data_IF_293589024946
#
_entry.id   IF_293589024946
#
_cell.length_a   1.000
_cell.length_b   1.000
_cell.length_c   1.000
_cell.angle_alpha   90.00
_cell.angle_beta   90.00
_cell.angle_gamma   90.00
#
_symmetry.space_group_name_H-M   'P 1'
#
loop_
_entity.id
_entity.type
_entity.pdbx_description
1 polymer ?
#
# COMPACT_ATOMS: atom_id res chain seq x y z
N UNK A 1 -44.61 17.66 -22.82
CA UNK A 1 -44.42 16.09 -22.03
C UNK A 1 -42.93 15.85 -23.24
N UNK A 2 -41.88 16.26 -22.35
CA UNK A 2 -40.34 16.17 -22.92
C UNK A 2 -40.51 14.50 -22.38
N UNK A 3 -40.00 13.49 -23.16
CA UNK A 3 -39.85 12.05 -23.09
C UNK A 3 -39.31 11.79 -21.38
N UNK A 4 -39.15 11.04 -20.40
CA UNK A 4 -38.48 10.78 -19.89
C UNK A 4 -37.27 9.94 -20.63
N UNK A 5 -36.25 10.18 -20.62
CA UNK A 5 -34.92 9.46 -20.48
C UNK A 5 -35.29 8.10 -20.14
N UNK A 6 -35.49 6.79 -20.17
CA UNK A 6 -35.64 5.81 -19.21
C UNK A 6 -33.65 5.67 -18.96
N UNK A 7 -32.93 5.99 -17.86
CA UNK A 7 -31.76 5.90 -17.38
C UNK A 7 -32.30 3.84 -17.01
N UNK A 8 -31.51 3.56 -17.79
CA UNK A 8 -31.51 1.75 -17.71
C UNK A 8 -31.17 2.01 -16.15
N UNK A 9 -31.01 0.55 -15.55
CA UNK A 9 -30.52 0.26 -13.99
C UNK A 9 -29.00 0.92 -14.33
N UNK A 10 -28.99 1.45 -12.71
CA UNK A 10 -27.99 1.66 -12.58
C UNK A 10 -26.95 0.93 -12.66
N UNK A 11 -25.92 0.54 -13.16
CA UNK A 11 -25.42 -0.21 -12.93
C UNK A 11 -23.91 -0.43 -12.15
N UNK A 12 -24.49 -1.24 -10.84
CA UNK A 12 -23.54 -1.60 -9.60
C UNK A 12 -22.46 -2.39 -10.29
N UNK A 13 -21.20 -2.29 -9.41
CA UNK A 13 -20.28 -3.65 -9.05
C UNK A 13 -20.72 -4.34 -9.26
N UNK A 14 -21.58 -4.92 -8.54
CA UNK A 14 -22.12 -6.46 -8.98
C UNK A 14 -22.80 -6.95 -10.05
N UNK A 15 -23.09 -6.15 -10.87
CA UNK A 15 -23.86 -6.49 -12.26
C UNK A 15 -22.59 -6.16 -12.83
N UNK A 16 -21.64 -5.38 -13.05
CA UNK A 16 -20.41 -5.66 -13.66
C UNK A 16 -19.22 -6.68 -13.62
N UNK A 17 -19.88 -7.00 -12.29
CA UNK A 17 -18.72 -8.58 -11.94
C UNK A 17 -19.66 -9.53 -12.34
N UNK A 18 -20.84 -9.63 -12.51
CA UNK A 18 -21.54 -10.96 -12.47
C UNK A 18 -21.44 -10.90 -14.35
N UNK A 19 -21.25 -9.65 -15.38
CA UNK A 19 -21.50 -9.76 -16.82
C UNK A 19 -20.31 -9.52 -17.30
N UNK A 20 -18.76 -9.99 -16.07
CA UNK A 20 -17.58 -10.09 -16.25
C UNK A 20 -17.20 -11.51 -16.84
N UNK A 21 -17.98 -12.62 -15.83
CA UNK A 21 -17.58 -13.96 -16.19
C UNK A 21 -18.23 -14.46 -17.27
N UNK A 22 -18.95 -13.52 -18.36
CA UNK A 22 -20.16 -14.19 -19.41
C UNK A 22 -19.27 -13.31 -20.53
N UNK A 23 -19.11 -11.89 -20.39
CA UNK A 23 -18.17 -11.45 -21.75
C UNK A 23 -17.62 -11.12 -22.24
N UNK A 24 -16.83 -11.30 -23.53
CA UNK A 24 -15.77 -11.42 -24.55
C UNK A 24 -14.70 -9.72 -23.26
N UNK A 25 -13.59 -9.93 -23.07
CA UNK A 25 -12.50 -9.60 -22.48
C UNK A 25 -12.56 -7.88 -23.38
N UNK A 26 -12.71 -7.88 -24.34
CA UNK A 26 -12.30 -6.07 -25.16
C UNK A 26 -14.00 -5.36 -24.29
N UNK A 27 -15.16 -6.39 -24.43
CA UNK A 27 -16.19 -5.93 -24.61
C UNK A 27 -16.76 -5.25 -22.40
N UNK A 28 -15.76 -6.45 -21.94
CA UNK A 28 -15.88 -5.81 -20.50
C UNK A 28 -14.54 -4.84 -20.07
N UNK A 29 -13.11 -4.37 -20.73
CA UNK A 29 -12.85 -3.54 -20.59
C UNK A 29 -13.50 -1.98 -20.68
N UNK A 30 -13.95 -1.97 -22.37
CA UNK A 30 -15.28 -0.66 -22.49
C UNK A 30 -15.81 -0.84 -21.53
N UNK A 31 -16.87 -1.95 -20.97
CA UNK A 31 -17.44 -1.66 -20.66
C UNK A 31 -17.51 -1.04 -18.96
N UNK A 32 -16.39 -1.33 -18.53
CA UNK A 32 -15.39 -0.62 -17.54
C UNK A 32 -15.53 0.88 -17.57
N UNK A 33 -15.01 1.53 -18.20
CA UNK A 33 -14.40 2.17 -18.53
C UNK A 33 -15.19 2.97 -18.79
N UNK A 34 -16.58 2.78 -19.68
CA UNK A 34 -18.00 3.52 -19.75
C UNK A 34 -18.55 3.65 -18.31
N UNK A 35 -18.42 2.73 -17.13
CA UNK A 35 -19.02 2.79 -16.28
C UNK A 35 -18.32 4.01 -15.30
N UNK A 36 -16.59 3.85 -15.24
CA UNK A 36 -15.87 5.24 -14.50
C UNK A 36 -16.35 6.68 -15.50
N UNK A 37 -16.63 6.73 -16.40
CA UNK A 37 -16.79 7.73 -17.07
C UNK A 37 -17.97 8.01 -16.98
N UNK A 38 -19.04 7.39 -16.16
CA UNK A 38 -20.26 7.76 -16.16
C UNK A 38 -20.56 8.16 -14.72
N UNK A 39 -19.56 7.89 -13.86
CA UNK A 39 -19.33 7.84 -12.36
C UNK A 39 -20.48 7.08 -11.61
N UNK A 40 -20.63 5.61 -12.68
CA UNK A 40 -21.24 5.03 -12.25
C UNK A 40 -21.02 4.00 -10.76
N UNK A 41 -19.42 3.59 -10.87
CA UNK A 41 -18.97 3.10 -9.43
C UNK A 41 -18.27 4.04 -9.12
N UNK A 42 -18.38 4.48 -7.75
CA UNK A 42 -18.19 5.30 -7.35
C UNK A 42 -17.17 4.84 -6.04
N UNK A 43 -16.61 5.85 -4.98
CA UNK A 43 -15.55 5.32 -4.18
C UNK A 43 -14.35 4.28 -4.59
N UNK A 44 -13.33 4.98 -3.80
CA UNK A 44 -11.50 4.13 -4.07
C UNK A 44 -11.96 2.12 -3.27
N UNK A 45 -13.38 1.23 -2.87
CA UNK A 45 -12.90 0.07 -2.64
C UNK A 45 -14.04 -0.74 -3.71
N UNK A 46 -15.19 0.29 -4.32
CA UNK A 46 -15.73 -0.36 -5.50
C UNK A 46 -14.78 -0.37 -6.70
N UNK A 47 -14.27 0.65 -7.07
CA UNK A 47 -13.04 0.96 -7.79
C UNK A 47 -12.36 0.09 -8.47
N UNK A 48 -11.39 -0.34 -6.51
CA UNK A 48 -10.34 -1.64 -6.20
C UNK A 48 -10.83 -2.55 -6.81
N UNK A 49 -12.32 -2.98 -6.54
CA UNK A 49 -12.28 -4.50 -6.70
C UNK A 49 -12.78 -4.49 -8.11
N UNK A 50 -14.02 -3.66 -8.73
CA UNK A 50 -13.72 -3.73 -9.79
C UNK A 50 -12.71 -4.05 -11.14
N UNK A 51 -11.46 -3.08 -10.33
CA UNK A 51 -10.46 -3.44 -11.98
C UNK A 51 -9.39 -4.24 -11.25
N UNK A 52 -9.52 -5.14 -10.55
CA UNK A 52 -8.62 -6.13 -9.43
C UNK A 52 -8.93 -7.46 -10.55
N UNK A 53 -10.68 -7.73 -10.53
CA UNK A 53 -11.38 -8.64 -11.24
C UNK A 53 -10.92 -8.38 -12.95
N UNK A 54 -11.07 -7.12 -13.08
CA UNK A 54 -11.17 -6.77 -14.83
C UNK A 54 -9.88 -7.55 -15.14
N UNK A 55 -8.52 -6.79 -13.88
CA UNK A 55 -7.23 -7.36 -14.98
C UNK A 55 -6.76 -9.16 -14.40
N UNK A 56 -7.32 -10.07 -13.53
CA UNK A 56 -7.50 -10.98 -13.46
C UNK A 56 -7.79 -11.77 -14.59
N UNK A 57 -9.31 -11.17 -15.07
CA UNK A 57 -9.62 -12.09 -16.23
C UNK A 57 -8.67 -11.77 -17.26
N UNK A 58 -8.04 -10.14 -17.75
CA UNK A 58 -7.30 -10.23 -18.69
C UNK A 58 -6.10 -10.99 -18.68
N UNK A 59 -5.65 -11.34 -17.48
CA UNK A 59 -4.37 -12.35 -17.08
C UNK A 59 -4.77 -13.68 -17.50
N UNK A 60 -5.80 -14.08 -17.09
CA UNK A 60 -6.62 -15.45 -17.11
C UNK A 60 -6.88 -16.05 -18.67
N UNK A 61 -7.67 -15.20 -19.43
CA UNK A 61 -8.15 -15.06 -20.57
C UNK A 61 -7.53 -14.93 -21.80
N UNK A 62 -5.67 -14.10 -21.91
CA UNK A 62 -5.16 -13.87 -22.61
C UNK A 62 -3.93 -15.09 -22.71
N UNK A 63 -3.52 -15.56 -24.06
CA UNK A 63 -2.51 -16.22 -24.24
C UNK A 63 -1.22 -15.31 -24.83
N UNK A 64 -0.06 -16.00 -24.13
CA UNK A 64 1.25 -14.86 -23.98
C UNK A 64 2.15 -16.26 -23.72
N UNK A 65 3.43 -15.84 -24.57
CA UNK A 65 4.63 -16.69 -24.42
C UNK A 65 5.69 -15.96 -24.02
N UNK A 66 5.63 -14.66 -23.98
CA UNK A 66 6.26 -13.66 -22.86
C UNK A 66 6.12 -12.56 -21.89
N UNK A 67 6.62 -12.86 -20.72
CA UNK A 67 5.94 -11.57 -19.72
C UNK A 67 5.94 -10.00 -20.27
N UNK A 68 6.82 -9.79 -21.14
CA UNK A 68 7.03 -8.71 -21.75
C UNK A 68 5.77 -8.31 -22.21
N UNK A 69 5.11 -9.51 -23.24
CA UNK A 69 3.48 -8.99 -23.91
C UNK A 69 2.55 -8.84 -22.88
N UNK A 70 2.73 -9.57 -21.43
CA UNK A 70 1.55 -9.81 -20.41
C UNK A 70 1.46 -7.92 -19.88
N UNK A 71 2.73 -7.72 -20.10
CA UNK A 71 3.12 -6.36 -18.96
C UNK A 71 2.88 -5.20 -20.20
N UNK A 72 2.91 -5.34 -21.39
CA UNK A 72 2.48 -4.59 -22.12
C UNK A 72 0.74 -4.25 -21.99
N UNK A 73 0.20 -5.36 -22.37
CA UNK A 73 -1.18 -5.65 -22.48
C UNK A 73 -1.96 -5.06 -20.85
N UNK A 74 -1.15 -5.28 -19.66
CA UNK A 74 -1.79 -5.02 -18.92
C UNK A 74 -1.40 -3.53 -18.23
N UNK A 75 -0.53 -2.60 -19.00
CA UNK A 75 -0.06 -1.51 -18.71
C UNK A 75 -0.99 -0.50 -20.05
N UNK A 76 -1.41 -1.36 -21.11
CA UNK A 76 -2.28 -0.56 -22.24
C UNK A 76 -3.50 -0.54 -21.40
N UNK A 77 -4.33 -1.46 -20.76
CA UNK A 77 -5.60 -1.61 -20.10
C UNK A 77 -5.57 -0.17 -18.88
N UNK A 78 -4.43 -0.95 -18.00
CA UNK A 78 -4.66 -0.18 -16.82
C UNK A 78 -4.27 2.14 -17.15
N UNK A 79 -3.46 1.71 -17.98
CA UNK A 79 -3.71 3.50 -18.93
C UNK A 79 -5.02 3.44 -18.64
N UNK A 80 -5.82 3.25 -19.82
CA UNK A 80 -7.15 3.55 -20.16
C UNK A 80 -8.00 3.63 -19.45
N UNK A 81 -7.77 2.54 -17.63
CA UNK A 81 -8.51 2.58 -17.20
C UNK A 81 -8.16 4.01 -16.25
N UNK A 82 -7.12 4.20 -16.13
CA UNK A 82 -6.24 5.78 -15.17
C UNK A 82 -6.93 6.25 -16.15
N UNK A 83 -6.97 6.66 -17.39
CA UNK A 83 -7.32 8.15 -18.20
C UNK A 83 -9.18 8.06 -18.20
N UNK A 84 -9.72 6.86 -17.94
CA UNK A 84 -10.77 7.27 -17.78
C UNK A 84 -11.63 7.70 -16.59
N UNK A 85 -11.04 7.97 -15.05
CA UNK A 85 -11.46 8.76 -13.99
C UNK A 85 -10.33 8.77 -13.41
N UNK A 86 -9.16 10.04 -13.72
CA UNK A 86 -7.40 10.09 -12.79
C UNK A 86 -7.57 10.68 -11.82
N UNK A 87 -9.12 10.72 -11.30
CA UNK A 87 -9.30 11.60 -9.31
C UNK A 87 -9.43 9.53 -9.06
N UNK A 88 -9.75 9.04 -9.39
CA UNK A 88 -9.60 8.05 -8.35
C UNK A 88 -8.52 6.89 -8.56
N UNK A 89 -7.39 7.43 -8.13
CA UNK A 89 -6.15 6.78 -8.15
C UNK A 89 -5.97 5.42 -7.45
N UNK A 90 -6.57 4.93 -6.95
CA UNK A 90 -6.93 3.62 -6.37
C UNK A 90 -6.86 2.25 -7.80
N UNK A 91 -7.42 2.84 -8.96
CA UNK A 91 -7.36 1.98 -10.08
C UNK A 91 -5.97 2.14 -10.28
N UNK A 92 -5.05 3.23 -10.21
CA UNK A 92 -3.85 2.98 -10.79
C UNK A 92 -2.69 2.38 -10.06
N UNK A 93 -3.47 2.57 -8.70
CA UNK A 93 -2.40 1.93 -7.49
C UNK A 93 -2.50 0.10 -7.86
N UNK A 94 -3.86 0.22 -7.77
CA UNK A 94 -4.08 -1.76 -8.13
C UNK A 94 -3.27 -2.07 -9.27
N UNK A 95 -3.66 -1.69 -10.37
CA UNK A 95 -2.75 -1.50 -11.79
C UNK A 95 -1.01 -1.64 -11.29
N UNK A 96 -0.78 -0.98 -10.31
CA UNK A 96 0.74 -0.70 -10.43
C UNK A 96 1.08 -2.02 -9.64
N UNK A 97 -0.20 -2.27 -8.31
CA UNK A 97 0.50 -3.64 -7.49
C UNK A 97 0.75 -4.74 -8.23
N UNK A 98 -0.25 -5.02 -9.44
CA UNK A 98 -0.55 -6.56 -10.38
C UNK A 98 0.86 -6.11 -11.22
N UNK A 99 1.46 -4.83 -11.68
CA UNK A 99 2.48 -4.92 -12.73
C UNK A 99 3.87 -5.17 -11.81
N UNK A 100 3.74 -4.80 -10.31
CA UNK A 100 4.94 -4.96 -9.94
C UNK A 100 5.27 -6.16 -9.30
N UNK A 101 3.80 -7.43 -9.02
CA UNK A 101 3.84 -8.72 -8.94
C UNK A 101 4.18 -9.71 -10.14
N UNK A 102 3.74 -9.30 -11.52
CA UNK A 102 4.11 -9.71 -12.63
C UNK A 102 5.64 -9.66 -12.87
N UNK A 103 6.49 -8.63 -12.34
CA UNK A 103 7.56 -8.47 -12.25
C UNK A 103 8.81 -8.98 -11.02
N UNK A 104 8.05 -8.82 -10.49
CA UNK A 104 8.61 -9.92 -9.19
C UNK A 104 8.37 -11.21 -9.07
N UNK A 105 7.84 -12.09 -9.94
CA UNK A 105 8.03 -12.80 -10.08
C UNK A 105 8.22 -13.37 -11.35
N UNK A 106 8.45 -12.45 -12.33
CA UNK A 106 9.37 -12.43 -13.46
C UNK A 106 11.04 -12.84 -13.13
N UNK A 107 10.98 -11.92 -11.92
CA UNK A 107 12.69 -12.18 -11.65
C UNK A 107 12.88 -13.30 -10.92
N UNK A 108 12.43 -13.72 -10.17
CA UNK A 108 12.50 -15.01 -9.19
C UNK A 108 12.61 -16.37 -9.99
N UNK A 109 11.59 -16.34 -11.05
CA UNK A 109 12.16 -17.64 -12.24
C UNK A 109 13.40 -17.70 -12.85
N UNK A 110 13.65 -15.93 -13.19
CA UNK A 110 15.08 -16.28 -13.41
C UNK A 110 16.11 -16.64 -12.98
N UNK A 111 15.84 -16.30 -11.69
CA UNK A 111 16.64 -16.38 -10.52
C UNK A 111 17.69 -18.13 -10.26
N UNK A 112 15.84 -18.83 -10.24
CA UNK A 112 15.75 -20.47 -10.20
C UNK A 112 16.78 -21.03 -11.23
N UNK A 113 16.84 -20.57 -12.47
CA UNK A 113 17.31 -20.74 -13.16
C UNK A 113 18.68 -21.46 -13.24
N UNK A 114 18.88 -19.83 -13.15
CA UNK A 114 20.58 -19.41 -12.99
C UNK A 114 21.33 -19.77 -11.47
N UNK A 115 20.66 -20.30 -10.67
CA UNK A 115 20.82 -21.31 -9.47
C UNK A 115 21.08 -22.08 -9.83
N UNK A 116 20.14 -23.13 -10.42
CA UNK A 116 20.35 -24.83 -10.95
C UNK A 116 21.42 -24.73 -11.64
N UNK A 117 22.18 -24.10 -12.50
CA UNK A 117 23.08 -24.04 -13.33
C UNK A 117 24.39 -23.98 -12.69
N UNK A 118 24.22 -23.05 -11.56
CA UNK A 118 25.60 -23.17 -10.89
C UNK A 118 25.61 -24.37 -9.92
N UNK A 119 24.62 -25.32 -9.79
CA UNK A 119 24.95 -26.43 -9.16
C UNK A 119 25.43 -27.70 -9.89
N UNK A 120 25.75 -27.83 -10.96
CA UNK A 120 25.61 -28.61 -12.05
C UNK A 120 27.31 -28.34 -12.39
N UNK A 121 28.20 -27.51 -11.92
CA UNK A 121 29.49 -27.12 -12.58
C UNK A 121 30.58 -27.99 -11.03
N UNK A 122 30.18 -28.24 -9.91
CA UNK A 122 31.00 -28.73 -8.62
C UNK A 122 31.04 -30.51 -8.41
N UNK A 123 31.76 -30.90 -9.38
CA UNK A 123 31.77 -32.30 -9.31
C UNK A 123 33.51 -32.64 -10.40
N UNK A 124 34.17 -32.32 -9.88
CA UNK A 124 35.56 -32.59 -9.66
C UNK A 124 36.81 -32.30 -9.69
N UNK A 125 37.15 -32.39 -8.45
CA UNK A 125 38.02 -31.76 -7.43
C UNK A 125 38.60 -33.26 -6.59
N UNK A 126 39.65 -33.98 -6.96
CA UNK A 126 40.00 -35.45 -6.42
C UNK A 126 40.83 -35.08 -5.17
N UNK A 127 40.24 -35.95 -3.94
CA UNK A 127 40.93 -35.89 -2.86
C UNK A 127 42.84 -36.85 -2.99
N UNK A 128 43.84 -36.28 -2.25
CA UNK A 128 44.71 -36.90 -2.04
C UNK A 128 45.12 -38.38 -1.28
N UNK A 129 44.92 -38.97 -1.34
CA UNK A 129 45.37 -40.21 -0.64
C UNK A 129 46.45 -40.33 0.03
N UNK A 130 46.29 -40.40 0.81
CA UNK A 130 47.21 -40.77 2.17
C UNK A 130 47.56 -42.37 2.88
N UNK A 131 48.15 -42.79 3.16
CA UNK A 131 48.47 -44.43 3.54
C UNK A 131 48.58 -44.72 4.50
N UNK A 132 47.86 -45.25 5.08
CA UNK A 132 47.67 -45.92 6.27
C UNK A 132 49.23 -47.13 6.91
N UNK A 133 49.84 -46.74 8.08
CA UNK A 133 51.35 -47.50 8.58
C UNK A 133 50.84 -47.50 10.14
N UNK A 134 51.03 -49.15 10.54
CA UNK A 134 50.72 -48.85 12.18
C UNK A 134 51.82 -49.04 12.98
N UNK A 135 50.63 -48.73 14.30
CA UNK A 135 51.36 -49.18 15.66
C UNK A 135 52.60 -48.89 16.84
N UNK A 136 52.62 -49.03 17.56
CA UNK A 136 51.63 -48.99 18.96
C UNK A 136 52.27 -48.26 20.27
N UNK A 137 51.28 -48.19 21.44
CA UNK A 137 50.83 -48.71 22.57
C UNK A 137 52.16 -47.49 23.37
N UNK A 138 51.02 -46.73 24.38
CA UNK A 138 51.32 -46.73 26.40
C UNK A 138 50.66 -45.79 26.69
N UNK A 139 50.82 -46.08 28.27
CA UNK A 139 49.27 -45.58 29.09
C UNK A 139 49.68 -44.12 29.48
N UNK A 140 48.62 -43.83 30.25
CA UNK A 140 48.31 -43.24 31.97
C UNK A 140 48.20 -41.33 31.57
N UNK A 141 47.45 -41.11 31.80
CA UNK A 141 46.75 -40.58 33.39
C UNK A 141 46.46 -39.25 33.28
N UNK A 142 44.93 -38.74 33.61
CA UNK A 142 44.58 -37.40 35.05
C UNK A 142 44.51 -36.06 33.99
N UNK A 143 43.23 -35.79 33.97
CA UNK A 143 42.72 -34.97 35.29
C UNK A 143 40.93 -34.72 34.70
N UNK A 144 39.83 -35.29 35.54
CA UNK A 144 38.91 -34.61 35.23
C UNK A 144 38.60 -33.62 36.33
N UNK A 145 37.51 -32.47 36.51
CA UNK A 145 36.41 -32.16 37.18
C UNK A 145 36.86 -30.91 37.51
N UNK A 146 36.05 -29.27 37.40
CA UNK A 146 34.77 -29.48 37.69
C UNK A 146 34.38 -27.92 37.84
N UNK A 147 32.89 -27.30 37.36
CA UNK A 147 32.26 -26.33 37.81
C UNK A 147 32.78 -25.33 38.77
N UNK A 148 32.15 -23.96 37.68
CA UNK A 148 30.82 -23.47 38.63
C UNK A 148 30.53 -22.24 37.96
N UNK A 149 29.26 -21.43 37.95
CA UNK A 149 28.27 -20.37 38.00
C UNK A 149 28.84 -19.65 39.14
N UNK A 150 27.85 -18.11 38.35
CA UNK A 150 27.47 -17.16 39.77
C UNK A 150 28.40 -15.96 39.37
N UNK A 151 28.21 -14.34 39.51
CA UNK A 151 26.54 -13.79 39.84
C UNK A 151 27.26 -12.14 40.15
N UNK A 152 26.01 -11.54 39.75
CA UNK A 152 25.52 -10.29 39.90
C UNK A 152 26.57 -9.10 40.09
N UNK A 153 26.51 -7.63 40.07
CA UNK A 153 25.47 -6.98 40.12
C UNK A 153 25.42 -5.45 40.29
N UNK A 154 23.73 -4.95 40.08
CA UNK A 154 23.46 -3.37 40.00
C UNK A 154 24.22 -2.60 41.27
N UNK A 155 24.55 -1.71 41.13
CA UNK A 155 23.75 -0.37 41.93
C UNK A 155 23.87 0.90 40.95
N UNK A 156 22.64 1.80 41.84
CA UNK A 156 22.65 3.17 41.10
C UNK A 156 23.28 4.40 42.01
N UNK A 157 22.79 5.90 41.03
CA UNK A 157 22.59 6.84 42.15
C UNK A 157 23.63 7.98 42.15
N UNK A 158 22.39 8.97 41.62
CA UNK A 158 23.09 10.51 42.52
C UNK A 158 24.32 11.85 42.07
N UNK A 159 23.77 13.08 42.01
CA UNK A 159 24.02 14.47 42.12
C UNK A 159 25.03 14.94 41.53
N UNK A 160 24.85 15.85 41.08
CA UNK A 160 25.29 17.42 40.99
C UNK A 160 26.62 18.50 41.49
N UNK A 161 26.72 19.66 41.13
CA UNK A 161 27.77 20.42 41.88
C UNK A 161 29.20 20.58 40.66
N UNK A 162 29.38 21.20 39.86
CA UNK A 162 29.90 22.92 39.82
C UNK A 162 31.05 22.92 40.35
N UNK A 163 32.08 24.28 39.58
CA UNK A 163 33.32 24.31 39.89
C UNK A 163 34.60 23.91 40.16
N UNK A 164 35.25 24.41 39.46
CA UNK A 164 36.13 25.55 38.25
C UNK A 164 37.65 25.21 37.91
N UNK A 165 37.99 26.11 37.80
CA UNK A 165 39.88 26.82 37.57
C UNK A 165 40.26 25.97 37.03
N UNK A 166 41.05 27.00 35.65
CA UNK A 166 42.15 26.72 34.99
C UNK A 166 43.70 26.40 35.76
N UNK A 167 44.50 25.74 34.59
CA UNK A 167 45.84 26.52 34.76
C UNK A 167 47.16 25.98 33.54
N UNK A 168 47.19 26.63 33.35
CA UNK A 168 48.21 27.36 31.69
C UNK A 168 49.70 26.56 31.90
N UNK A 169 50.20 26.62 30.40
CA UNK A 169 51.78 26.62 30.36
C UNK A 169 52.41 25.75 30.04
N UNK A 170 52.68 25.20 28.37
CA UNK A 170 53.87 25.12 28.15
C UNK A 170 54.77 23.66 27.71
N UNK A 171 54.73 22.93 26.33
CA UNK A 171 55.84 23.14 25.33
C UNK A 171 56.82 22.61 25.60
N UNK A 172 56.54 20.67 25.13
CA UNK A 172 58.01 20.53 24.36
C UNK A 172 57.88 19.55 23.42
N UNK A 173 58.24 19.46 21.90
CA UNK A 173 58.04 18.05 21.48
C UNK A 173 58.53 16.87 21.29
N UNK A 174 58.06 15.98 21.18
CA UNK A 174 58.23 14.86 20.25
C UNK A 174 57.04 13.87 19.39
N UNK A 175 57.40 13.78 18.43
CA UNK A 175 56.85 13.00 17.03
C UNK A 175 56.53 11.22 17.33
N UNK A 176 55.82 10.44 17.08
CA UNK A 176 56.26 9.80 16.71
C UNK A 176 54.90 8.70 15.53
N UNK A 177 55.29 9.03 14.26
CA UNK A 177 55.45 8.73 12.98
C UNK A 177 53.89 8.01 12.94
N UNK A 178 53.46 8.45 11.87
CA UNK A 178 51.85 8.10 10.88
C UNK A 178 52.02 6.36 10.40
N UNK A 179 51.77 5.34 10.42
CA UNK A 179 52.13 4.02 9.91
C UNK A 179 51.64 4.60 8.17
N UNK A 180 52.57 3.56 7.19
CA UNK A 180 52.47 4.01 5.82
C UNK A 180 50.54 2.96 5.53
N UNK A 181 50.47 4.17 4.89
CA UNK A 181 48.45 3.83 3.92
C UNK A 181 48.88 2.66 2.69
N UNK A 182 48.81 1.58 3.09
CA UNK A 182 48.77 0.51 1.58
C UNK A 182 47.41 0.14 1.69
N UNK A 183 47.52 0.61 -0.06
CA UNK A 183 46.37 1.20 -0.43
C UNK A 183 46.26 -0.60 -1.18
N UNK A 184 45.22 -1.33 -1.11
CA UNK A 184 44.87 -2.68 -1.90
C UNK A 184 43.52 -2.61 -2.15
N UNK A 185 42.78 -2.24 -2.76
CA UNK A 185 41.58 -2.25 -3.29
C UNK A 185 40.99 -3.89 -3.72
N UNK A 186 40.47 -4.21 -2.60
CA UNK A 186 39.47 -5.80 -2.41
C UNK A 186 38.59 -5.64 -2.12
N UNK A 187 37.20 -5.10 -2.98
CA UNK A 187 36.47 -5.50 -2.18
C UNK A 187 35.70 -7.13 -2.24
N UNK A 188 35.83 -7.21 -0.67
CA UNK A 188 35.43 -8.67 -0.57
C UNK A 188 33.79 -8.92 -1.07
N UNK A 189 32.97 -9.02 -1.88
CA UNK A 189 32.02 -9.37 -2.17
C UNK A 189 31.50 -10.46 -2.64
N UNK A 190 31.54 -11.38 -1.77
CA UNK A 190 31.78 -12.80 -1.70
C UNK A 190 30.15 -12.93 -1.26
N UNK A 191 28.95 -13.56 -2.29
CA UNK A 191 28.31 -14.77 -2.54
C UNK A 191 27.39 -14.95 -0.66
N UNK A 192 26.67 -14.65 -0.59
CA UNK A 192 25.38 -15.06 0.06
C UNK A 192 24.31 -14.41 -0.48
N UNK A 193 23.51 -14.84 -1.44
CA UNK A 193 22.43 -14.42 -1.44
C UNK A 193 20.75 -13.57 -0.89
N UNK A 194 21.25 -12.27 -0.88
CA UNK A 194 19.83 -11.55 -0.81
C UNK A 194 20.19 -10.31 -1.66
N UNK A 195 19.38 -10.45 -2.78
CA UNK A 195 19.47 -9.35 -3.95
C UNK A 195 18.45 -8.07 -3.32
N UNK A 196 19.11 -7.78 -2.36
CA UNK A 196 18.67 -6.52 -1.10
C UNK A 196 19.31 -5.28 -2.49
N UNK A 197 18.52 -4.66 -3.42
CA UNK A 197 19.08 -3.47 -3.62
C UNK A 197 19.91 -2.53 -2.48
N UNK A 198 20.93 -2.55 -2.47
CA UNK A 198 21.75 -2.03 -1.69
C UNK A 198 21.78 -0.26 -2.02
N UNK A 199 21.37 0.16 -1.54
CA UNK A 199 21.45 1.68 -1.81
C UNK A 199 21.68 1.97 -3.44
N UNK A 200 20.48 2.60 -3.42
CA UNK A 200 20.27 3.65 -5.07
C UNK A 200 21.67 4.19 -5.23
N UNK A 201 22.70 5.18 -4.55
CA UNK A 201 23.26 5.39 -4.24
C UNK A 201 25.08 4.75 -4.69
N UNK A 202 24.86 3.38 -4.48
CA UNK A 202 26.17 2.74 -4.99
C UNK A 202 25.70 2.10 -6.53
N UNK A 203 24.69 2.58 -7.41
CA UNK A 203 24.13 1.92 -8.62
C UNK A 203 25.45 2.77 -9.57
N UNK A 204 25.84 4.18 -8.57
CA UNK A 204 26.85 4.83 -9.63
C UNK A 204 27.98 4.44 -9.54
N UNK A 205 28.47 3.27 -8.72
CA UNK A 205 30.16 2.88 -8.60
C UNK A 205 29.83 1.47 -9.56
N UNK A 206 28.40 1.14 -9.96
CA UNK A 206 28.27 -0.19 -10.22
C UNK A 206 28.50 -0.16 -11.85
N UNK A 207 29.34 -1.20 -12.28
CA UNK A 207 29.89 -0.79 -13.82
C UNK A 207 28.58 -0.94 -14.94
N UNK A 208 28.44 -0.58 -15.71
CA UNK A 208 27.45 -1.10 -16.73
C UNK A 208 27.73 -2.68 -17.37
N UNK A 209 26.59 -3.27 -17.31
CA UNK A 209 27.34 -4.48 -17.67
C UNK A 209 26.98 -4.23 -19.61
N UNK A 210 28.59 -4.71 -20.14
CA UNK A 210 28.16 -4.59 -21.50
C UNK A 210 28.19 -3.30 -22.33
N UNK A 211 29.37 -2.87 -22.66
CA UNK A 211 29.87 -2.70 -23.94
C UNK A 211 29.45 -3.50 -25.08
N UNK A 212 29.17 -3.24 -26.26
CA UNK A 212 29.55 -4.59 -27.52
C UNK A 212 30.44 -4.49 -28.04
N UNK A 213 31.86 -3.72 -27.50
CA UNK A 213 32.92 -3.48 -28.44
C UNK A 213 34.29 -3.86 -27.67
N UNK A 214 34.34 -5.33 -26.80
CA UNK A 214 34.88 -5.70 -26.81
C UNK A 214 35.48 -6.77 -27.43
N UNK A 215 36.77 -6.83 -27.87
CA UNK A 215 37.50 -7.52 -28.93
C UNK A 215 37.34 -8.72 -27.98
N UNK A 216 36.91 -10.62 -28.51
CA UNK A 216 37.25 -11.64 -27.98
C UNK A 216 38.49 -12.05 -27.63
N UNK A 217 39.30 -12.96 -25.88
CA UNK A 217 40.43 -13.16 -25.76
C UNK A 217 40.09 -14.42 -26.63
N UNK A 218 41.80 -14.54 -27.20
CA UNK A 218 42.01 -15.60 -28.38
C UNK A 218 42.01 -16.80 -27.19
N UNK A 219 42.18 -17.46 -27.71
CA UNK A 219 41.99 -19.16 -27.71
C UNK A 219 40.87 -19.53 -26.38
N UNK A 220 39.77 -20.21 -27.03
CA UNK A 220 39.25 -21.76 -26.61
C UNK A 220 38.33 -22.23 -27.92
N UNK A 221 38.87 -23.42 -28.17
CA UNK A 221 38.32 -24.06 -28.96
C UNK A 221 36.40 -24.27 -29.12
N UNK A 222 36.17 -23.93 -30.29
CA UNK A 222 34.49 -24.37 -30.15
C UNK A 222 34.07 -26.12 -29.85
N UNK A 223 33.27 -26.09 -29.31
CA UNK A 223 32.76 -27.54 -29.59
C UNK A 223 32.45 -28.10 -30.47
N UNK A 224 32.84 -28.67 -31.31
CA UNK A 224 32.13 -29.49 -32.43
C UNK A 224 31.35 -30.72 -32.34
N UNK A 225 30.45 -30.56 -31.58
CA UNK A 225 29.14 -31.68 -31.02
C UNK A 225 28.26 -31.06 -31.87
N UNK A 226 27.34 -31.71 -33.10
CA UNK A 226 26.17 -31.99 -33.31
C UNK A 226 25.13 -32.17 -32.24
N UNK A 227 24.67 -30.81 -31.55
CA UNK A 227 23.52 -31.19 -30.45
C UNK A 227 22.38 -31.16 -31.43
N UNK A 228 21.57 -31.85 -32.13
CA UNK A 228 20.58 -31.87 -32.47
C UNK A 228 19.13 -31.45 -30.55
N UNK A 229 19.40 -30.13 -30.86
CA UNK A 229 18.59 -29.11 -29.43
C UNK A 229 17.27 -29.69 -30.10
N UNK A 230 16.64 -30.81 -29.55
CA UNK A 230 15.42 -30.86 -29.82
C UNK A 230 14.35 -29.59 -29.88
N UNK A 231 14.51 -28.89 -30.71
CA UNK A 231 13.21 -27.69 -30.91
C UNK A 231 12.29 -27.88 -29.98
N UNK A 232 11.29 -29.20 -29.97
CA UNK A 232 10.55 -29.53 -29.08
C UNK A 232 10.47 -29.35 -27.81
N UNK A 233 11.38 -30.05 -27.36
CA UNK A 233 11.61 -29.79 -25.87
C UNK A 233 12.00 -28.41 -25.38
N UNK A 234 12.36 -27.57 -25.88
CA UNK A 234 13.01 -26.25 -25.46
C UNK A 234 11.39 -25.86 -25.49
N UNK A 235 10.67 -26.10 -26.13
CA UNK A 235 9.46 -24.97 -26.77
C UNK A 235 8.51 -25.71 -25.27
N UNK A 236 8.77 -26.98 -25.36
CA UNK A 236 7.61 -27.43 -24.22
C UNK A 236 8.12 -26.92 -23.04
N UNK A 237 9.76 -27.10 -22.61
CA UNK A 237 10.36 -26.27 -21.40
C UNK A 237 9.83 -24.43 -20.90
N UNK A 238 9.72 -24.20 -22.21
CA UNK A 238 9.30 -22.35 -22.07
C UNK A 238 7.68 -22.42 -22.05
N UNK A 239 7.42 -23.22 -22.21
CA UNK A 239 5.44 -23.25 -22.59
C UNK A 239 5.03 -23.60 -20.71
N UNK A 240 5.70 -24.71 -20.63
CA UNK A 240 5.77 -25.03 -19.23
C UNK A 240 5.70 -23.86 -18.12
N UNK A 241 7.12 -23.06 -18.49
CA UNK A 241 7.46 -22.02 -17.61
C UNK A 241 6.68 -21.07 -17.40
N UNK A 242 5.82 -20.45 -18.90
CA UNK A 242 4.99 -19.38 -18.73
C UNK A 242 3.85 -19.61 -18.08
N UNK A 243 3.26 -20.98 -18.05
CA UNK A 243 2.07 -21.76 -17.34
C UNK A 243 2.07 -21.54 -16.00
N UNK A 244 3.14 -22.06 -15.52
CA UNK A 244 3.57 -21.50 -13.78
C UNK A 244 3.49 -20.52 -13.38
N UNK A 245 4.43 -19.50 -13.75
CA UNK A 245 4.10 -17.90 -13.80
C UNK A 245 2.65 -18.10 -13.69
N UNK A 246 2.01 -18.03 -15.36
CA UNK A 246 0.67 -17.35 -15.05
C UNK A 246 -0.22 -17.94 -13.93
N UNK A 247 0.09 -19.25 -13.01
CA UNK A 247 -1.03 -19.38 -12.33
C UNK A 247 -0.36 -18.92 -10.94
N UNK A 248 0.90 -18.22 -10.55
CA UNK A 248 1.37 -17.42 -9.41
C UNK A 248 0.83 -16.07 -9.88
N UNK A 249 1.15 -15.73 -10.86
CA UNK A 249 0.39 -14.22 -11.23
C UNK A 249 -1.39 -14.19 -10.77
N UNK A 250 -1.96 -14.79 -11.36
CA UNK A 250 -3.39 -15.49 -11.20
C UNK A 250 -3.89 -15.56 -9.29
N UNK A 251 -2.87 -16.56 -9.05
CA UNK A 251 -3.30 -16.54 -7.28
C UNK A 251 -2.56 -15.63 -6.68
N UNK A 252 -1.76 -14.60 -6.54
CA UNK A 252 -1.34 -13.20 -6.26
C UNK A 252 -2.51 -12.47 -6.65
N UNK A 253 -3.20 -12.23 -7.73
CA UNK A 253 -4.18 -11.42 -8.14
C UNK A 253 -5.38 -11.75 -7.04
N UNK A 254 -5.76 -13.12 -7.05
CA UNK A 254 -7.02 -13.84 -5.98
C UNK A 254 -6.45 -13.01 -4.62
N UNK A 255 -5.17 -13.62 -4.38
CA UNK A 255 -4.77 -12.79 -2.88
C UNK A 255 -4.94 -11.03 -2.83
N UNK A 256 -5.05 -10.50 -3.61
CA UNK A 256 -5.18 -8.85 -3.79
C UNK A 256 -6.63 -8.81 -3.43
N UNK A 257 -7.32 -9.24 -4.38
CA UNK A 257 -8.53 -9.66 -4.22
C UNK A 257 -9.22 -9.70 -2.81
N UNK A 258 -8.63 -10.57 -1.94
CA UNK A 258 -9.02 -11.28 -0.72
C UNK A 258 -8.36 -10.24 0.22
N UNK A 259 -7.70 -9.77 0.07
CA UNK A 259 -7.08 -8.40 0.77
C UNK A 259 -8.00 -7.76 1.22
N UNK A 260 -8.49 -7.32 -0.30
CA UNK A 260 -9.27 -5.45 -0.44
C UNK A 260 -10.53 -5.88 0.33
N UNK A 261 -10.90 -7.40 0.20
CA UNK A 261 -12.34 -7.45 0.62
C UNK A 261 -11.91 -7.62 2.63
N UNK A 262 -10.91 -8.17 3.31
CA UNK A 262 -10.53 -8.22 4.44
C UNK A 262 -10.22 -6.44 5.24
N UNK A 263 -9.50 -5.76 4.27
CA UNK A 263 -8.49 -4.63 4.76
C UNK A 263 -9.64 -3.90 5.92
N UNK A 264 -11.26 -3.57 6.08
CA UNK A 264 -11.70 -2.82 7.14
C UNK A 264 -11.84 -3.78 8.30
N UNK A 265 -11.88 -5.32 8.64
CA UNK A 265 -11.90 -5.84 9.50
C UNK A 265 -10.47 -5.69 10.17
N UNK A 266 -9.26 -5.98 9.41
CA UNK A 266 -7.69 -5.93 9.54
C UNK A 266 -7.77 -4.72 10.73
N UNK A 267 -8.18 -3.53 9.83
CA UNK A 267 -8.27 -1.98 10.46
C UNK A 267 -8.99 -1.64 11.86
N UNK A 268 -10.19 -2.50 11.64
CA UNK A 268 -11.17 -2.49 13.21
C UNK A 268 -9.84 -2.93 14.00
N UNK A 269 -9.52 -4.08 14.06
CA UNK A 269 -8.63 -5.07 14.85
C UNK A 269 -7.58 -4.35 16.06
N UNK A 270 -7.56 -2.52 15.72
CA UNK A 270 -6.63 -1.88 16.20
C UNK A 270 -7.38 -1.51 17.22
N UNK A 271 -8.71 -1.18 17.03
CA UNK A 271 -9.62 0.22 17.51
C UNK A 271 -9.19 0.13 19.08
N UNK A 272 -9.50 -1.27 19.88
CA UNK A 272 -9.11 -1.16 21.19
C UNK A 272 -7.89 -0.78 21.70
N UNK A 273 -6.83 -0.58 21.07
CA UNK A 273 -5.32 -0.43 21.17
C UNK A 273 -5.73 1.51 21.08
N UNK A 274 -6.47 2.22 20.23
CA UNK A 274 -6.46 3.49 20.25
C UNK A 274 -7.62 4.44 20.67
N UNK A 275 -8.60 3.60 21.15
CA UNK A 275 -10.14 4.22 21.62
C UNK A 275 -10.02 3.80 22.77
N UNK A 276 -10.24 4.75 24.15
CA UNK A 276 -10.58 4.38 25.50
C UNK A 276 -11.45 4.97 25.96
N UNK A 277 -12.19 4.15 27.43
CA UNK A 277 -13.25 4.46 27.49
C UNK A 277 -13.51 6.04 27.64
N UNK A 278 -14.92 6.54 27.78
CA UNK A 278 -15.10 8.11 28.22
C UNK A 278 -14.59 9.36 27.71
N UNK A 279 -13.68 8.94 26.28
CA UNK A 279 -13.10 9.56 25.14
C UNK A 279 -14.04 10.29 24.46
N UNK A 280 -13.66 11.70 24.17
CA UNK A 280 -14.90 12.01 23.01
C UNK A 280 -14.33 12.14 21.81
N UNK A 281 -14.35 11.00 20.79
CA UNK A 281 -13.88 11.40 19.51
C UNK A 281 -14.98 12.21 18.61
N UNK A 282 -14.09 13.10 17.64
CA UNK A 282 -14.25 14.01 16.72
C UNK A 282 -14.42 12.41 15.20
N UNK A 283 -15.27 12.16 14.80
CA UNK A 283 -15.05 11.66 13.23
C UNK A 283 -16.10 13.13 12.34
N UNK A 284 -15.57 12.75 10.82
CA UNK A 284 -16.12 13.20 10.05
C UNK A 284 -16.72 12.50 8.99
N UNK A 285 -18.17 12.73 8.44
CA UNK A 285 -18.69 11.94 7.20
C UNK A 285 -19.03 10.10 7.50
N UNK A 286 -19.88 9.48 6.67
CA UNK A 286 -19.94 8.45 7.07
C UNK A 286 -19.43 7.43 6.20
N UNK A 287 -17.92 7.16 6.96
CA UNK A 287 -17.43 6.08 6.29
C UNK A 287 -17.45 4.47 7.09
N UNK A 288 -17.18 3.36 6.03
CA UNK A 288 -17.08 2.66 6.73
C UNK A 288 -15.95 2.03 7.59
N UNK A 289 -15.11 2.33 7.19
CA UNK A 289 -13.72 1.74 7.33
C UNK A 289 -13.75 2.51 8.94
N UNK A 290 -14.39 3.68 8.82
CA UNK A 290 -14.05 4.31 10.34
C UNK A 290 -15.47 3.88 11.41
N UNK A 291 -16.58 3.38 10.76
CA UNK A 291 -17.33 2.84 11.39
C UNK A 291 -17.43 1.73 11.85
N UNK A 292 -16.75 0.97 10.97
CA UNK A 292 -16.64 -0.43 11.87
C UNK A 292 -15.29 -0.26 12.85
N UNK A 293 -14.47 0.69 12.88
CA UNK A 293 -13.08 0.72 14.04
C UNK A 293 -14.27 1.30 14.88
N UNK A 294 -14.88 1.76 14.86
CA UNK A 294 -15.88 2.73 16.35
C UNK A 294 -16.76 1.63 16.80
N UNK A 295 -17.20 0.59 16.00
CA UNK A 295 -17.84 -0.53 16.63
C UNK A 295 -17.75 -1.40 16.90
N UNK A 296 -16.10 -1.64 16.87
CA UNK A 296 -15.22 -2.60 17.22
C UNK A 296 -14.77 -1.98 18.75
N UNK A 297 -14.34 -1.25 18.85
CA UNK A 297 -14.53 -0.58 19.87
C UNK A 297 -15.57 -0.27 20.97
N UNK A 298 -16.79 0.23 20.35
CA UNK A 298 -18.23 0.22 20.91
C UNK A 298 -18.09 -1.29 21.88
N UNK A 299 -18.25 -2.28 21.01
CA UNK A 299 -18.33 -3.90 21.80
C UNK A 299 -17.63 -4.06 23.15
N UNK A 300 -16.88 -2.85 23.29
CA UNK A 300 -16.22 -3.60 24.54
C UNK A 300 -15.74 -2.06 25.94
N UNK A 301 -16.28 -0.93 25.10
CA UNK A 301 -15.60 0.26 25.70
C UNK A 301 -16.83 1.01 25.53
N UNK A 302 -17.09 1.97 26.27
CA UNK A 302 -18.69 3.29 26.28
C UNK A 302 -17.71 4.55 26.26
N UNK A 303 -17.96 5.65 25.31
CA UNK A 303 -17.31 6.22 24.56
C UNK A 303 -18.48 7.41 24.17
N UNK A 304 -17.77 8.88 23.62
CA UNK A 304 -18.62 9.74 23.17
C UNK A 304 -18.30 9.37 22.08
N UNK A 305 -18.75 9.68 20.47
CA UNK A 305 -18.90 10.18 19.45
C UNK A 305 -19.19 11.64 18.51
N UNK A 306 -18.79 12.45 18.48
CA UNK A 306 -19.08 13.51 17.39
C UNK A 306 -19.03 13.67 16.30
N UNK A 307 -20.14 13.45 15.46
CA UNK A 307 -20.16 13.52 14.08
C UNK A 307 -20.52 14.30 13.37
N UNK A 308 -19.45 15.05 11.93
CA UNK A 308 -19.83 16.09 11.36
C UNK A 308 -20.39 15.38 10.68
N UNK A 309 -21.47 16.57 9.94
CA UNK A 309 -22.52 16.28 8.81
C UNK A 309 -21.57 15.60 7.65
N UNK A 310 -20.89 16.86 6.99
CA UNK A 310 -19.90 16.98 5.58
C UNK A 310 -21.27 17.23 4.71
N UNK A 311 -21.73 18.95 5.26
CA UNK A 311 -22.05 19.09 3.77
C UNK A 311 -21.65 19.78 3.03
N UNK A 312 -22.09 19.86 1.76
CA UNK A 312 -23.43 19.39 1.10
C UNK A 312 -23.16 18.24 0.45
N UNK A 313 -22.30 17.41 0.47
CA UNK A 313 -21.81 16.21 -0.17
C UNK A 313 -22.71 14.72 0.01
N UNK A 314 -22.53 14.82 1.46
CA UNK A 314 -22.14 13.38 2.43
C UNK A 314 -23.43 13.99 3.60
N UNK A 315 -24.08 14.54 4.01
CA UNK A 315 -25.27 15.19 4.95
C UNK A 315 -26.06 14.07 4.96
N UNK A 316 -26.82 13.90 4.01
CA UNK A 316 -28.14 13.04 3.34
C UNK A 316 -27.25 11.15 4.32
N UNK A 317 -26.36 10.94 3.55
CA UNK A 317 -25.84 9.38 4.32
C UNK A 317 -25.23 9.52 5.62
N UNK A 318 -24.78 10.42 5.77
CA UNK A 318 -24.21 11.18 7.46
C UNK A 318 -25.45 10.51 8.36
N UNK A 319 -26.57 11.68 7.87
CA UNK A 319 -27.96 11.69 8.92
C UNK A 319 -29.07 10.53 8.98
N UNK A 320 -28.55 9.60 7.58
CA UNK A 320 -29.63 8.71 7.72
C UNK A 320 -28.72 7.39 8.52
N UNK A 321 -27.79 7.19 8.48
CA UNK A 321 -26.76 6.36 9.57
C UNK A 321 -26.93 6.93 10.79
N UNK A 322 -27.14 7.78 11.20
CA UNK A 322 -27.39 8.65 12.78
C UNK A 322 -28.98 8.29 13.17
N UNK A 323 -29.92 8.02 12.10
CA UNK A 323 -31.13 8.25 12.63
C UNK A 323 -31.76 6.76 12.32
N UNK A 324 -30.87 5.53 11.70
CA UNK A 324 -31.21 4.28 11.81
C UNK A 324 -31.76 4.13 10.63
N UNK A 325 -31.93 4.95 9.46
CA UNK A 325 -32.88 4.57 8.14
C UNK A 325 -31.96 4.70 7.10
N UNK A 326 -32.32 4.22 6.31
CA UNK A 326 -31.68 3.87 4.28
C UNK A 326 -31.72 5.43 4.04
N UNK A 327 -30.32 5.66 3.36
CA UNK A 327 -30.73 6.79 2.78
C UNK A 327 -31.48 7.24 1.59
N UNK A 328 -31.88 8.52 1.83
CA UNK A 328 -33.18 8.32 0.74
C UNK A 328 -32.70 8.76 -0.83
N UNK A 329 -31.76 8.80 -1.33
CA UNK A 329 -30.73 9.64 -2.31
C UNK A 329 -29.87 8.46 -2.96
N UNK A 330 -30.20 7.14 -2.49
CA UNK A 330 -29.90 6.02 -3.63
C UNK A 330 -30.74 5.47 -4.05
N UNK A 331 -31.73 5.58 -5.14
CA UNK A 331 -31.57 4.66 -6.10
C UNK A 331 -31.07 3.64 -6.30
N UNK A 332 -29.87 2.70 -5.19
CA UNK A 332 -29.22 2.00 -5.81
C UNK A 332 -29.49 1.09 -4.49
N UNK A 333 -30.94 0.68 -5.15
CA UNK A 333 -31.53 -0.91 -4.46
C UNK A 333 -30.24 -1.63 -5.09
N UNK A 334 -30.44 -2.78 -4.40
CA UNK A 334 -29.85 -4.04 -4.87
C UNK A 334 -28.09 -3.99 -5.04
N UNK A 335 -27.64 -4.27 -4.32
CA UNK A 335 -26.86 -5.98 -4.36
C UNK A 335 -26.45 -6.42 -2.54
N UNK A 336 -27.27 -6.92 -2.04
CA UNK A 336 -26.38 -7.84 -1.00
C UNK A 336 -24.91 -7.89 -0.37
N UNK A 337 -24.95 -7.53 0.94
CA UNK A 337 -23.52 -6.91 1.99
C UNK A 337 -22.74 -5.73 1.67
N UNK A 338 -23.94 -4.99 1.43
CA UNK A 338 -23.65 -3.55 2.48
C UNK A 338 -24.21 -3.32 3.58
N UNK A 339 -23.23 -4.40 4.50
CA UNK A 339 -23.97 -5.16 5.84
C UNK A 339 -24.55 -3.91 6.66
N UNK A 340 -25.90 -3.85 6.66
CA UNK A 340 -26.48 -2.69 7.73
C UNK A 340 -25.68 -2.73 8.80
N UNK A 341 -24.91 -2.05 8.84
CA UNK A 341 -24.70 -1.14 10.21
C UNK A 341 -25.60 -1.29 11.22
N UNK A 342 -24.73 -1.66 12.05
CA UNK A 342 -26.07 -1.40 13.20
C UNK A 342 -25.90 0.22 13.84
N UNK A 343 -26.54 1.06 13.66
CA UNK A 343 -26.28 2.52 13.97
C UNK A 343 -25.69 2.42 15.18
N UNK A 344 -24.69 3.53 15.35
CA UNK A 344 -23.39 3.85 15.97
C UNK A 344 -24.38 3.96 17.37
N UNK A 345 -25.66 4.41 17.50
CA UNK A 345 -26.38 4.68 18.87
C UNK A 345 -26.76 3.35 19.70
N UNK A 346 -27.40 2.17 18.68
CA UNK A 346 -27.44 0.85 18.99
C UNK A 346 -26.61 0.14 20.31
N UNK A 347 -25.24 0.82 19.83
CA UNK A 347 -24.17 -0.14 20.54
C UNK A 347 -23.94 0.68 21.85
N UNK A 348 -24.34 1.29 22.44
CA UNK A 348 -24.30 2.26 23.73
C UNK A 348 -23.11 2.97 23.48
N UNK A 349 -23.01 3.69 22.13
CA UNK A 349 -22.24 4.65 22.54
C UNK A 349 -23.30 6.00 22.55
N UNK A 350 -22.51 6.94 23.14
CA UNK A 350 -23.26 8.40 22.90
C UNK A 350 -23.11 9.17 21.70
N UNK A 351 -23.53 9.12 20.34
CA UNK A 351 -23.42 9.86 19.29
C UNK A 351 -23.77 10.97 19.25
N UNK A 352 -23.63 12.02 19.00
CA UNK A 352 -23.81 13.69 18.47
C UNK A 352 -23.61 14.22 17.36
N UNK A 353 -24.44 14.74 16.42
CA UNK A 353 -24.39 15.29 15.00
C UNK A 353 -24.53 16.20 15.39
N UNK A 354 -23.67 17.12 14.83
CA UNK A 354 -23.19 18.55 14.78
C UNK A 354 -23.16 18.97 13.00
N UNK A 355 -23.18 20.37 12.76
CA UNK A 355 -22.82 21.32 11.43
C UNK A 355 -21.14 21.17 11.39
N UNK A 356 -20.84 21.65 10.25
CA UNK A 356 -19.55 21.92 10.18
C UNK A 356 -18.89 22.58 10.56
N UNK A 357 -20.05 24.18 10.86
CA UNK A 357 -19.58 25.52 11.53
C UNK A 357 -19.30 25.18 12.98
N UNK A 358 -19.84 24.13 13.76
CA UNK A 358 -19.26 23.85 15.09
C UNK A 358 -18.38 22.88 15.51
N UNK A 359 -17.46 22.32 14.23
CA UNK A 359 -16.71 22.05 14.29
C UNK A 359 -15.57 23.26 15.23
N UNK A 360 -14.98 24.17 15.12
CA UNK A 360 -14.23 24.51 16.06
C UNK A 360 -14.33 25.02 17.17
N UNK A 361 -16.02 25.26 17.57
CA UNK A 361 -16.24 25.48 18.90
C UNK A 361 -16.26 24.15 19.88
N UNK A 362 -16.76 22.99 19.24
CA UNK A 362 -16.64 21.71 19.93
C UNK A 362 -15.29 21.72 20.13
N UNK A 363 -14.07 21.59 19.40
CA UNK A 363 -12.72 21.28 19.34
C UNK A 363 -12.20 20.67 20.62
N UNK A 364 -12.20 22.07 21.35
CA UNK A 364 -11.70 22.05 22.72
C UNK A 364 -12.02 20.70 23.90
N UNK A 365 -13.04 20.24 23.45
CA UNK A 365 -13.61 19.14 24.46
C UNK A 365 -13.29 17.57 23.63
N UNK A 366 -12.85 17.59 22.46
CA UNK A 366 -12.52 16.15 22.13
C UNK A 366 -11.05 16.02 22.13
N UNK A 367 -10.78 14.92 22.81
CA UNK A 367 -9.91 14.06 23.10
C UNK A 367 -9.33 13.37 21.56
N UNK A 368 -10.02 13.00 20.43
CA UNK A 368 -9.13 12.25 18.94
C UNK A 368 -9.75 12.63 18.03
N UNK A 369 -9.03 13.34 16.57
CA UNK A 369 -9.77 13.25 15.71
C UNK A 369 -9.55 12.10 14.72
N UNK A 370 -10.47 11.10 14.56
CA UNK A 370 -10.94 10.54 13.55
C UNK A 370 -10.91 10.11 12.16
N UNK A 371 -10.35 10.13 10.81
CA UNK A 371 -10.47 10.90 9.57
C UNK A 371 -10.49 9.47 8.68
N UNK A 372 -11.71 9.45 7.71
CA UNK A 372 -11.35 8.67 6.70
C UNK A 372 -10.61 9.34 5.39
N UNK A 373 -10.17 8.93 4.62
CA UNK A 373 -9.05 8.99 3.38
C UNK A 373 -10.20 8.40 2.26
N UNK A 374 -10.02 8.87 1.35
CA UNK A 374 -10.17 8.85 -0.24
C UNK A 374 -9.01 8.01 -1.15
N UNK A 375 -7.86 8.89 -0.68
CA UNK A 375 -6.74 8.75 -1.39
C UNK A 375 -5.57 9.23 -0.37
N UNK A 376 -4.40 8.38 -0.27
CA UNK A 376 -3.33 9.27 0.67
C UNK A 376 -1.94 8.93 -0.80
N UNK A 377 -1.94 9.97 -0.63
CA UNK A 377 -0.65 10.74 -1.57
C UNK A 377 1.15 10.57 -1.42
N UNK A 378 2.17 10.35 -2.18
CA UNK A 378 3.60 10.70 -2.07
C UNK A 378 3.93 10.91 -0.54
N UNK A 379 3.59 12.04 -0.43
CA UNK A 379 4.30 13.05 0.53
C UNK A 379 3.67 13.26 1.74
N UNK A 380 2.64 11.73 1.83
CA UNK A 380 2.09 11.53 3.05
C UNK A 380 0.77 12.49 3.35
N UNK A 381 0.48 13.18 2.53
CA UNK A 381 -1.10 14.16 2.48
C UNK A 381 -2.11 13.12 2.35
N UNK A 382 -2.95 13.48 2.49
CA UNK A 382 -4.62 13.10 2.38
C UNK A 382 -5.19 13.77 1.46
N UNK A 383 -6.06 12.80 0.62
CA UNK A 383 -7.00 13.39 -0.44
C UNK A 383 -8.34 12.86 0.57
N UNK A 384 -9.25 13.52 1.11
CA UNK A 384 -10.77 13.25 1.59
C UNK A 384 -11.69 14.06 1.18
N UNK A 385 -12.93 13.65 1.66
CA UNK A 385 -14.08 14.55 1.61
C UNK A 385 -13.93 16.05 2.19
N UNK A 386 -15.14 16.92 1.57
CA UNK A 386 -14.93 18.15 1.55
C UNK A 386 -15.19 18.64 3.00
N UNK A 387 -14.03 19.37 3.56
CA UNK A 387 -14.35 20.14 4.96
C UNK A 387 -13.14 19.53 6.24
N UNK A 388 -12.60 18.08 5.45
CA UNK A 388 -11.40 17.60 6.36
C UNK A 388 -10.47 17.93 6.71
N UNK A 389 -10.06 19.37 5.70
CA UNK A 389 -9.22 19.89 5.91
C UNK A 389 -9.10 21.26 7.60
N UNK A 390 -10.44 21.43 7.09
CA UNK A 390 -10.82 22.89 8.14
C UNK A 390 -10.56 21.95 9.42
N UNK A 391 -11.55 20.64 9.49
CA UNK A 391 -11.10 19.51 11.06
C UNK A 391 -9.64 19.83 11.37
N UNK A 392 -8.75 19.16 10.56
CA UNK A 392 -7.89 18.96 10.58
C UNK A 392 -6.61 19.95 10.84
N UNK A 393 -6.87 21.23 10.51
CA UNK A 393 -6.56 22.59 11.01
C UNK A 393 -7.08 23.09 12.71
N UNK A 394 -8.41 23.17 12.55
CA UNK A 394 -9.00 23.16 14.12
C UNK A 394 -8.34 22.18 14.99
N UNK A 395 -8.17 21.04 14.79
CA UNK A 395 -7.40 19.92 15.64
C UNK A 395 -6.00 20.48 16.07
N UNK A 396 -5.46 20.96 14.44
CA UNK A 396 -4.05 20.99 15.03
C UNK A 396 -4.11 22.47 15.90
N UNK A 397 -4.67 23.82 15.80
CA UNK A 397 -4.23 24.74 16.90
C UNK A 397 -4.94 24.16 18.07
N UNK A 398 -6.04 23.42 18.51
CA UNK A 398 -6.47 22.75 19.87
C UNK A 398 -5.36 21.34 20.55
N UNK A 399 -3.95 21.70 19.69
CA UNK A 399 -3.49 20.75 19.97
C UNK A 399 -4.14 18.76 19.92
N UNK A 400 -5.25 18.06 19.19
CA UNK A 400 -6.11 17.23 19.23
C UNK A 400 -5.33 16.33 18.21
N UNK A 401 -5.02 14.67 18.61
CA UNK A 401 -4.32 14.32 17.80
C UNK A 401 -5.37 13.65 16.84
N UNK A 402 -4.68 13.88 15.49
CA UNK A 402 -5.42 13.42 14.15
C UNK A 402 -5.05 12.07 13.73
N UNK A 403 -6.22 11.25 13.72
CA UNK A 403 -5.71 9.85 13.31
C UNK A 403 -6.47 9.45 12.22
N UNK A 404 -5.55 8.98 11.44
CA UNK A 404 -6.53 8.72 9.94
C UNK A 404 -6.76 7.21 9.39
N UNK A 405 -7.70 6.47 9.23
CA UNK A 405 -8.18 5.57 8.67
C UNK A 405 -8.17 4.79 7.55
N UNK A 406 -7.28 4.21 7.01
CA UNK A 406 -6.69 4.16 5.60
C UNK A 406 -6.39 2.72 4.89
N UNK A 407 -6.94 2.20 3.98
CA UNK A 407 -6.65 0.82 3.51
C UNK A 407 -4.95 1.34 2.84
N UNK A 408 -4.10 -0.03 2.81
CA UNK A 408 -2.81 0.29 2.36
C UNK A 408 -3.39 0.15 0.35
N UNK A 409 -4.45 -0.04 0.19
CA UNK A 409 -4.38 0.21 -1.61
C UNK A 409 -4.98 1.69 -1.70
N UNK A 410 -5.12 2.48 -0.81
CA UNK A 410 -5.54 3.73 -0.86
C UNK A 410 -4.28 4.46 -1.50
N UNK A 411 -2.64 4.10 -0.98
CA UNK A 411 -1.38 4.78 -1.12
C UNK A 411 -1.38 5.07 -2.37
N UNK A 412 -0.99 6.35 -2.69
CA UNK A 412 -0.57 6.65 -4.23
C UNK A 412 1.07 7.45 -4.17
N UNK A 413 1.53 6.41 -5.23
CA UNK A 413 2.86 7.16 -5.43
C UNK A 413 2.52 8.43 -6.15
N UNK A 414 1.93 9.68 -6.13
CA UNK A 414 1.91 10.61 -7.27
C UNK A 414 1.95 11.50 -6.53
N UNK A 415 2.58 12.30 -6.89
CA UNK A 415 3.13 13.71 -6.12
C UNK A 415 1.80 14.87 -6.26
N UNK A 416 1.72 15.81 -5.20
CA UNK A 416 0.84 16.78 -5.56
C UNK A 416 1.36 17.81 -5.58
N UNK A 417 2.19 18.20 -7.29
CA UNK A 417 2.66 19.05 -7.55
C UNK A 417 1.70 20.56 -7.49
N UNK A 418 0.45 20.18 -8.03
CA UNK A 418 -0.87 21.12 -7.54
C UNK A 418 -1.95 20.62 -7.00
N UNK A 419 -2.46 21.24 -6.33
CA UNK A 419 -3.04 19.89 -5.00
C UNK A 419 -4.58 20.60 -5.72
N UNK A 420 -5.05 21.44 -6.21
CA UNK A 420 -6.06 21.63 -6.63
C UNK A 420 -6.48 20.95 -7.91
N UNK A 421 -5.41 20.43 -8.66
CA UNK A 421 -5.92 19.30 -9.53
C UNK A 421 -6.37 17.73 -9.53
N UNK A 422 -6.04 18.14 -7.86
CA UNK A 422 -7.24 16.62 -7.18
C UNK A 422 -8.21 17.10 -6.52
N UNK A 423 -8.53 18.09 -6.50
CA UNK A 423 -9.81 18.58 -6.07
C UNK A 423 -11.32 18.48 -7.22
N UNK A 424 -11.98 17.07 -6.69
CA UNK A 424 -13.25 16.66 -7.75
C UNK A 424 -14.10 18.37 -7.35
N UNK A 425 -14.81 18.17 -8.40
CA UNK A 425 -16.11 19.38 -8.15
C UNK A 425 -17.62 18.67 -8.48
N UNK A 426 -18.38 18.70 -7.80
CA UNK A 426 -19.55 17.99 -7.88
C UNK A 426 -20.68 18.33 -8.26
N UNK A 427 -21.69 18.31 -8.16
CA UNK A 427 -22.71 18.84 -8.78
C UNK A 427 -23.49 20.49 -7.61
N UNK A 428 -23.12 21.67 -8.47
CA UNK A 428 -23.90 22.91 -8.06
C UNK A 428 -25.29 22.62 -6.76
N UNK A 429 -26.23 22.04 -7.49
CA UNK A 429 -27.75 21.95 -7.13
C UNK A 429 -27.65 21.49 -5.82
N UNK A 430 -26.67 20.45 -4.80
CA UNK A 430 -26.38 20.16 -3.54
C UNK A 430 -26.39 21.46 -2.79
N UNK A 431 -25.69 22.43 -3.61
CA UNK A 431 -25.88 23.60 -2.57
C UNK A 431 -26.58 25.19 -2.68
N UNK A 432 -27.10 25.21 -4.12
CA UNK A 432 -28.53 25.78 -4.59
C UNK A 432 -29.58 25.01 -5.44
N UNK A 433 -30.29 25.07 -4.90
CA UNK A 433 -31.19 24.37 -5.92
C UNK A 433 -31.62 24.53 -6.98
N UNK A 434 -32.40 24.12 -8.13
CA UNK A 434 -32.24 24.71 -9.45
C UNK A 434 -33.08 25.50 -9.43
N UNK A 435 -33.99 25.48 -8.34
CA UNK A 435 -35.74 25.90 -7.98
C UNK A 435 -36.01 27.55 -7.86
N UNK A 436 -34.41 27.97 -7.66
CA UNK A 436 -33.93 29.09 -7.06
C UNK A 436 -33.15 30.49 -8.68
N UNK A 437 -34.01 30.40 -9.62
CA UNK A 437 -33.36 30.38 -10.42
C UNK A 437 -32.55 32.22 -10.30
N UNK A 438 -33.21 32.92 -9.97
CA UNK A 438 -33.01 34.35 -9.51
C UNK A 438 -30.87 34.49 -9.32
N UNK A 439 -30.95 33.13 -7.87
CA UNK A 439 -29.67 32.89 -7.29
C UNK A 439 -28.41 32.55 -8.31
N UNK A 440 -29.33 31.43 -9.13
CA UNK A 440 -28.73 30.32 -10.25
C UNK A 440 -27.98 31.45 -10.96
N UNK A 441 -28.68 32.78 -11.70
CA UNK A 441 -28.04 33.23 -12.50
C UNK A 441 -27.20 34.27 -12.20
N UNK A 442 -27.24 34.88 -10.83
CA UNK A 442 -25.96 35.96 -10.82
C UNK A 442 -24.69 35.13 -9.85
N UNK A 443 -25.18 33.75 -9.32
CA UNK A 443 -23.78 33.79 -8.31
C UNK A 443 -22.75 32.90 -9.41
N UNK A 444 -21.78 32.50 -9.03
CA UNK A 444 -20.42 31.11 -9.32
C UNK A 444 -21.02 30.71 -7.93
N UNK A 445 -21.24 29.17 -8.56
CA UNK A 445 -21.08 28.25 -7.62
C UNK A 445 -20.29 26.80 -7.72
N UNK A 446 -19.41 27.02 -6.73
CA UNK A 446 -18.72 25.91 -6.11
C UNK A 446 -18.41 24.56 -5.40
N UNK A 447 -18.91 23.46 -5.81
CA UNK A 447 -19.14 22.31 -4.85
C UNK A 447 -17.55 21.65 -4.96
N UNK A 448 -16.63 21.77 -4.08
CA UNK A 448 -15.76 20.67 -3.66
C UNK A 448 -16.44 19.70 -3.46
N UNK A 449 -16.14 18.09 -3.66
CA UNK A 449 -16.61 17.20 -3.66
C UNK A 449 -15.38 16.53 -2.12
N UNK A 450 -13.92 16.77 -2.63
CA UNK A 450 -12.89 16.28 -1.71
C UNK A 450 -11.51 17.73 -1.37
N UNK A 451 -11.42 17.39 -0.46
CA UNK A 451 -10.32 18.32 -0.08
C UNK A 451 -8.91 17.62 0.01
N UNK A 452 -8.01 18.71 0.42
CA UNK A 452 -6.79 17.82 0.40
C UNK A 452 -6.21 18.33 1.91
N UNK A 453 -5.45 17.28 2.42
CA UNK A 453 -5.19 17.87 4.00
C UNK A 453 -3.83 17.68 3.72
N UNK A 454 -2.81 18.78 4.46
CA UNK A 454 -1.55 18.52 4.12
C UNK A 454 -1.01 17.16 5.06
N UNK A 455 0.16 16.37 5.25
CA UNK A 455 1.22 15.58 5.83
C UNK A 455 1.06 15.98 7.38
N UNK A 456 1.44 17.47 7.43
CA UNK A 456 1.91 18.21 8.59
C UNK A 456 0.86 18.45 9.71
N UNK A 457 -0.99 18.01 9.16
CA UNK A 457 -1.66 17.75 10.16
C UNK A 457 -2.04 16.68 10.38
N UNK A 458 -1.49 15.19 10.12
CA UNK A 458 -1.88 14.12 10.47
C UNK A 458 -0.68 13.88 11.26
N UNK A 459 -1.15 12.96 12.33
CA UNK A 459 -0.05 12.17 13.70
C UNK A 459 -0.19 11.30 13.39
N UNK A 460 -1.17 10.40 13.06
CA UNK A 460 -0.97 8.74 13.19
C UNK A 460 -2.00 8.13 11.59
N UNK A 461 -1.53 7.44 11.05
CA UNK A 461 -2.19 6.33 10.08
C UNK A 461 -2.08 5.05 10.61
N UNK A 462 -3.88 4.42 10.57
CA UNK A 462 -3.75 3.26 11.03
C UNK A 462 -4.11 2.80 9.66
N UNK A 463 -3.61 1.42 9.43
CA UNK A 463 -3.74 0.85 8.22
C UNK A 463 -3.85 -0.65 8.38
N UNK A 464 -4.00 -1.47 7.19
CA UNK A 464 -4.23 -2.91 7.98
C UNK A 464 -2.81 -4.13 7.58
N UNK A 465 -1.47 -3.12 7.41
CA UNK A 465 -0.33 -3.62 8.16
C UNK A 465 0.07 -3.08 9.31
#
# INVERSE_FOLDING_TARGET
MPHALVTGPAANVGIFLKSLRSNPIETSIESLIALFKRRQIKSSRPCAIATAHLLLQVIAKMKWSNVGRLLERVQEVGQRLMEAQPREMVVGNIVRRVLGMIRDEAKEDRTEETGANSSATNSQVGSPTTQHRDLPSREHAAIQMALSSLRNGTATSDLSGEEESDDVFTNAKSVPSRPPMVGSSTSYAVLTGTNSQKSQMFNLLTPAEGSPAATPPVGNMSPKGKSDLNIKSLSMMMNSTTNNIKSEVITGVEEIIDELEQVDDQIASYALDHIHSNEVILTHTSSRSVQKFLLRAASKRKFTVILVESYPNNHSATHAIVAGSKPRDNESEHLSHEVFMKPLSATGITVILIPDSAVFAIMSRVNKVILATHAVIANGGLVAAAGARVIARAASVHKVPVTVVSGVFKLSPDYPFEFESLIEYGEPNKIVPYDQGELVEGLEIDNPVYDYVPPDLVDLYITNL
#
